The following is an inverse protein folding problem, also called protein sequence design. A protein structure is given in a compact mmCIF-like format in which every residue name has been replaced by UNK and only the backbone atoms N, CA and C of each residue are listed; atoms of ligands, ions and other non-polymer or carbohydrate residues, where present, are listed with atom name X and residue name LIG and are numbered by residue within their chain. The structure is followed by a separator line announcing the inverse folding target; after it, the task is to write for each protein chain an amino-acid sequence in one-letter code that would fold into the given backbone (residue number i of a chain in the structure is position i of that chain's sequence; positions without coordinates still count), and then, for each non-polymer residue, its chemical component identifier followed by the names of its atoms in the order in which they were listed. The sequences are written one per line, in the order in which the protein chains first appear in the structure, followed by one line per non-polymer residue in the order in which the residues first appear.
data_IF_705978806654
#
_entry.id   IF_705978806654
#
_cell.length_a   1.000
_cell.length_b   1.000
_cell.length_c   1.000
_cell.angle_alpha   90.00
_cell.angle_beta   90.00
_cell.angle_gamma   90.00
#
_symmetry.space_group_name_H-M   'P 1'
#
loop_
_entity.id
_entity.type
_entity.pdbx_description
1 polymer ?
#
# COMPACT_ATOMS: atom_id res chain seq x y z
N UNK A 1 -14.54 10.27 -3.81
CA UNK A 1 -12.83 10.13 -3.12
C UNK A 1 -11.75 9.15 -3.76
N UNK A 2 -10.52 9.60 -4.00
CA UNK A 2 -9.20 9.15 -4.81
C UNK A 2 -9.36 7.86 -4.26
N UNK A 3 -10.19 6.60 -4.52
CA UNK A 3 -9.58 5.17 -3.91
C UNK A 3 -8.92 4.73 -5.00
N UNK A 4 -8.03 3.72 -4.44
CA UNK A 4 -7.02 2.76 -5.11
C UNK A 4 -8.00 2.25 -6.70
N UNK A 5 -7.08 2.75 -7.44
CA UNK A 5 -7.32 2.51 -8.99
C UNK A 5 -7.73 0.79 -9.28
N UNK A 6 -8.92 0.24 -9.29
CA UNK A 6 -9.53 -1.09 -9.80
C UNK A 6 -8.33 -2.22 -10.05
N UNK A 7 -7.25 -1.67 -10.65
CA UNK A 7 -5.94 -2.80 -10.93
C UNK A 7 -5.06 -2.87 -9.79
N UNK A 8 -5.16 -2.00 -8.73
CA UNK A 8 -4.64 -2.05 -6.77
C UNK A 8 -5.66 -2.90 -6.35
N UNK A 9 -6.36 -2.90 -6.16
CA UNK A 9 -7.38 -3.58 -5.27
C UNK A 9 -7.36 -4.86 -6.08
N UNK A 10 -7.62 -4.92 -7.00
CA UNK A 10 -7.57 -6.43 -8.17
C UNK A 10 -6.35 -7.29 -7.73
N UNK A 11 -5.49 -6.71 -7.63
CA UNK A 11 -3.78 -7.51 -7.59
C UNK A 11 -4.30 -7.89 -5.81
N UNK A 12 -4.24 -6.85 -4.90
CA UNK A 12 -4.32 -7.41 -3.58
C UNK A 12 -5.06 -8.41 -3.22
N UNK A 13 -6.32 -8.14 -4.34
CA UNK A 13 -7.60 -9.32 -3.94
C UNK A 13 -6.74 -10.98 -4.41
N UNK A 14 -6.35 -10.80 -5.35
CA UNK A 14 -5.56 -12.05 -6.30
C UNK A 14 -4.06 -12.96 -5.02
N UNK A 15 -3.61 -11.45 -4.75
CA UNK A 15 -2.48 -11.90 -3.46
C UNK A 15 -3.18 -12.50 -2.77
N UNK A 16 -3.87 -11.70 -1.77
CA UNK A 16 -4.37 -12.44 -0.61
C UNK A 16 -5.17 -13.56 -0.57
N UNK A 17 -6.00 -14.16 -2.19
CA UNK A 17 -6.38 -15.38 -2.55
C UNK A 17 -5.23 -16.67 -2.84
N UNK A 18 -3.95 -16.05 -3.22
CA UNK A 18 -2.90 -17.18 -3.45
C UNK A 18 -1.84 -17.24 -2.12
N UNK A 19 -2.22 -16.51 -1.17
CA UNK A 19 -1.75 -16.45 -0.09
C UNK A 19 -2.72 -17.68 1.04
N UNK A 20 -3.56 -17.21 0.72
CA UNK A 20 -4.73 -18.13 1.79
C UNK A 20 -4.78 -19.82 0.93
N UNK A 21 -4.57 -19.33 -0.22
CA UNK A 21 -4.46 -20.80 -0.83
C UNK A 21 -3.45 -22.02 -0.66
N UNK A 22 -2.10 -20.80 -0.34
CA UNK A 22 -1.08 -21.73 -0.09
C UNK A 22 -0.51 -22.10 1.31
N UNK A 23 -1.19 -20.93 2.26
CA UNK A 23 -1.35 -21.46 3.66
C UNK A 23 -2.81 -22.77 4.02
N UNK A 24 -3.36 -23.14 3.25
CA UNK A 24 -3.43 -24.56 3.38
C UNK A 24 -3.07 -25.78 3.25
N UNK A 25 -1.86 -25.17 2.72
CA UNK A 25 -0.77 -26.55 2.79
C UNK A 25 0.45 -26.69 3.60
N UNK A 26 0.25 -27.13 4.16
CA UNK A 26 0.47 -27.12 5.66
C UNK A 26 2.47 -27.25 5.42
N UNK A 27 3.37 -27.44 4.54
CA UNK A 27 4.60 -27.16 4.28
C UNK A 27 5.08 -26.18 3.87
N UNK A 28 4.18 -25.11 3.26
CA UNK A 28 4.27 -23.92 2.20
C UNK A 28 4.39 -22.40 3.27
N UNK A 29 4.48 -22.88 4.34
CA UNK A 29 4.73 -21.43 4.79
C UNK A 29 5.99 -20.51 4.70
N UNK A 30 6.98 -20.92 4.50
CA UNK A 30 8.19 -20.38 4.13
C UNK A 30 8.20 -19.33 2.48
N UNK A 31 7.65 -20.33 1.99
CA UNK A 31 7.36 -19.92 0.08
C UNK A 31 6.15 -18.99 0.09
N UNK A 32 5.72 -18.98 1.09
CA UNK A 32 4.51 -17.46 1.33
C UNK A 32 4.66 -16.05 1.83
N UNK A 33 6.04 -16.46 2.61
CA UNK A 33 6.30 -14.82 3.09
C UNK A 33 7.27 -14.53 1.97
N UNK A 34 8.06 -15.52 0.93
CA UNK A 34 9.04 -15.31 -0.26
C UNK A 34 7.54 -14.48 -1.71
N UNK A 35 6.50 -14.96 -0.99
CA UNK A 35 5.75 -15.18 -2.59
C UNK A 35 4.73 -13.38 -2.42
N UNK A 36 4.47 -13.52 -1.08
CA UNK A 36 4.23 -11.98 -0.47
C UNK A 36 5.38 -10.74 -1.01
N UNK A 37 6.59 -10.65 -0.37
CA UNK A 37 7.47 -9.79 -0.79
C UNK A 37 7.75 -9.94 -2.19
N UNK A 38 7.93 -10.64 -2.74
CA UNK A 38 7.69 -10.46 -4.47
C UNK A 38 6.93 -9.88 -4.81
N UNK A 39 5.42 -9.91 -4.58
CA UNK A 39 4.15 -9.09 -5.44
C UNK A 39 4.10 -7.57 -4.46
N UNK A 40 4.63 -7.71 -3.43
CA UNK A 40 4.29 -6.45 -2.56
C UNK A 40 5.44 -5.26 -2.91
N UNK A 41 6.68 -5.48 -3.17
CA UNK A 41 7.37 -3.94 -3.60
C UNK A 41 6.86 -4.09 -5.19
N UNK A 42 6.84 -4.83 -6.35
CA UNK A 42 5.85 -4.44 -7.56
C UNK A 42 4.60 -3.66 -7.84
N UNK A 43 3.77 -3.98 -6.60
CA UNK A 43 3.02 -3.39 -6.33
C UNK A 43 2.98 -2.16 -5.66
N UNK A 44 3.56 -2.06 -4.47
CA UNK A 44 4.41 -0.50 -4.26
C UNK A 44 4.66 0.30 -5.29
N UNK A 45 5.67 0.05 -5.97
CA UNK A 45 6.67 0.75 -7.12
C UNK A 45 5.22 1.03 -8.69
N UNK A 46 3.85 -0.44 -8.70
CA UNK A 46 2.72 0.21 -10.00
C UNK A 46 2.10 1.57 -8.90
N UNK A 47 1.53 1.41 -7.68
CA UNK A 47 1.04 2.59 -6.89
C UNK A 47 1.71 3.72 -6.99
N UNK A 48 2.96 4.24 -6.92
CA UNK A 48 3.68 4.93 -6.88
C UNK A 48 3.78 5.74 -8.67
N UNK A 49 4.08 4.91 -9.45
CA UNK A 49 4.08 5.24 -10.84
C UNK A 49 2.39 5.28 -11.70
N UNK A 50 1.44 4.94 -10.99
CA UNK A 50 -0.08 5.44 -10.70
C UNK A 50 -0.46 6.87 -10.19
N UNK A 51 0.48 7.18 -9.60
CA UNK A 51 0.19 8.81 -9.11
C UNK A 51 1.10 9.36 -9.81
N UNK A 52 2.12 8.90 -10.59
CA UNK A 52 2.89 10.16 -11.82
C UNK A 52 1.61 10.56 -12.32
N UNK A 53 1.89 11.93 -12.48
CA UNK A 53 0.87 12.82 -12.88
C UNK A 53 -0.28 12.95 -12.72
N UNK A 54 -0.48 13.51 -11.33
CA UNK A 54 -1.63 13.93 -10.26
C UNK A 54 -1.18 14.99 -9.83
N UNK A 55 -1.64 15.89 -9.07
CA UNK A 55 -1.32 17.03 -8.50
C UNK A 55 -0.52 16.98 -7.24
N UNK A 56 -0.01 17.17 -6.12
CA UNK A 56 0.80 17.06 -5.11
C UNK A 56 -0.32 16.56 -3.99
N UNK A 57 -1.64 17.28 -4.12
CA UNK A 57 -2.44 16.83 -3.16
C UNK A 57 -3.22 15.17 -3.55
N UNK A 58 -3.72 15.22 -4.77
CA UNK A 58 -4.14 14.22 -5.63
C UNK A 58 -3.55 12.92 -5.14
N UNK A 59 -2.20 13.44 -5.75
CA UNK A 59 -1.09 11.85 -5.37
C UNK A 59 -0.87 11.81 -3.70
N UNK A 60 -0.86 12.58 -2.96
CA UNK A 60 -0.71 12.17 -1.54
C UNK A 60 -1.50 11.48 -0.82
N UNK A 61 -3.18 12.33 -0.92
CA UNK A 61 -4.53 11.41 -1.10
C UNK A 61 -4.70 9.82 -1.41
N UNK A 62 -4.14 9.44 -2.97
CA UNK A 62 -4.35 8.66 -3.36
C UNK A 62 -3.14 7.62 -3.26
N UNK A 63 -1.89 8.10 -2.36
CA UNK A 63 -0.64 6.78 -2.32
C UNK A 63 -1.25 6.78 -0.85
N UNK A 64 -1.56 7.47 0.27
CA UNK A 64 -2.04 7.36 1.46
C UNK A 64 -3.20 6.00 1.44
N UNK A 65 -3.96 6.38 0.47
CA UNK A 65 -5.13 5.06 0.58
C UNK A 65 -4.81 3.86 0.29
N UNK A 66 -3.81 3.85 -0.94
CA UNK A 66 -3.74 2.48 -1.47
C UNK A 66 -2.29 1.96 -0.19
N UNK A 67 -1.40 2.88 0.15
CA UNK A 67 -0.49 2.11 0.75
C UNK A 67 -1.42 1.90 2.52
N UNK A 68 -2.58 2.66 3.02
CA UNK A 68 -2.96 2.29 4.17
C UNK A 68 -3.82 0.56 3.82
N UNK A 69 -3.99 0.64 2.45
CA UNK A 69 -4.78 -0.62 2.10
C UNK A 69 -3.92 -2.05 2.26
N UNK A 70 -3.27 -1.61 1.57
CA UNK A 70 -1.88 -2.81 1.77
C UNK A 70 -1.27 -2.92 2.74
N UNK A 71 -1.07 -1.92 3.52
CA UNK A 71 -0.64 -2.37 5.10
C UNK A 71 -1.82 -3.13 5.91
N UNK A 72 -2.98 -2.81 5.98
CA UNK A 72 -4.43 -3.31 6.93
C UNK A 72 -4.06 -4.90 5.92
N UNK A 73 -4.04 -5.16 4.72
CA UNK A 73 -4.16 -6.57 3.89
C UNK A 73 -2.89 -7.43 4.40
N UNK A 74 -1.71 -6.68 4.38
CA UNK A 74 -0.35 -7.41 4.60
C UNK A 74 -0.53 -7.80 6.40
N UNK A 75 -1.16 -7.13 7.17
CA UNK A 75 -1.30 -7.09 8.62
C UNK A 75 -1.86 -8.38 8.82
N UNK A 76 -3.34 -8.69 8.27
CA UNK A 76 -3.57 -9.89 8.30
C UNK A 76 -3.14 -11.13 7.87
N UNK A 77 -2.24 -10.74 7.37
CA UNK A 77 -1.31 -11.99 6.82
C UNK A 77 0.02 -12.70 7.10
N UNK A 78 -0.19 -11.94 8.04
CA UNK A 78 1.39 -12.08 9.17
C UNK A 78 2.37 -12.14 8.28
N UNK A 79 2.64 -10.94 7.26
CA UNK A 79 3.72 -10.70 6.44
C UNK A 79 5.04 -9.82 7.66
N UNK A 80 5.80 -10.02 7.23
CA UNK A 80 7.67 -9.71 8.07
C UNK A 80 7.16 -8.31 8.19
N UNK A 81 7.58 -8.13 9.89
CA UNK A 81 7.50 -6.14 10.09
C UNK A 81 8.07 -5.90 9.52
N UNK A 82 9.61 -5.76 8.75
CA UNK A 82 10.05 -4.48 8.03
C UNK A 82 9.09 -4.86 6.90
N UNK A 83 8.93 -4.67 6.59
CA UNK A 83 7.17 -4.43 5.34
C UNK A 83 6.89 -3.57 5.43
N UNK A 84 5.93 -4.05 6.54
CA UNK A 84 4.62 -3.07 7.66
C UNK A 84 5.15 -1.91 7.97
N UNK A 85 6.36 -1.64 8.51
CA UNK A 85 7.47 -0.55 8.74
C UNK A 85 7.56 0.24 7.85
N UNK A 86 8.24 -0.49 6.48
CA UNK A 86 8.24 0.27 5.26
C UNK A 86 7.02 0.96 4.73
N UNK A 87 5.93 0.29 5.00
CA UNK A 87 4.47 0.53 4.09
C UNK A 87 3.99 2.06 5.11
N UNK A 88 4.29 1.67 6.68
CA UNK A 88 4.34 2.98 7.77
C UNK A 88 4.79 4.06 7.19
N UNK A 89 6.23 4.20 7.22
CA UNK A 89 6.85 4.92 6.72
C UNK A 89 6.44 5.99 5.52
N UNK A 90 6.09 5.07 4.58
CA UNK A 90 5.22 5.58 3.40
C UNK A 90 3.63 6.59 3.67
N UNK A 91 2.86 5.93 4.54
CA UNK A 91 1.71 6.28 5.19
C UNK A 91 2.19 7.74 5.76
N UNK A 92 3.03 7.72 6.75
CA UNK A 92 3.40 8.73 7.46
C UNK A 92 3.66 10.11 6.93
N UNK A 93 4.84 10.06 5.53
CA UNK A 93 4.81 10.89 4.42
C UNK A 93 3.83 11.79 3.96
N UNK A 94 3.12 10.73 3.79
CA UNK A 94 1.88 11.47 2.79
C UNK A 94 0.76 12.17 3.82
N UNK A 95 1.15 12.04 5.28
CA UNK A 95 0.15 12.05 6.38
C UNK A 95 0.64 13.89 6.50
N UNK A 96 2.05 13.70 6.46
CA UNK A 96 2.83 14.67 6.48
C UNK A 96 2.67 15.95 5.41
N UNK A 97 2.86 15.61 4.24
CA UNK A 97 2.67 16.20 2.85
C UNK A 97 1.37 16.97 3.08
N UNK A 98 0.09 16.08 3.08
CA UNK A 98 -1.23 16.75 3.85
C UNK A 98 -1.79 17.44 4.71
N UNK A 99 -0.74 17.23 5.89
CA UNK A 99 -0.92 18.36 6.69
C UNK A 99 -0.48 19.70 6.39
N UNK A 100 1.18 19.91 5.96
CA UNK A 100 1.60 20.68 5.33
C UNK A 100 1.11 21.61 4.29
N UNK A 101 0.37 20.68 3.27
CA UNK A 101 -0.61 21.82 2.11
C UNK A 101 -2.14 22.19 2.83
N UNK A 102 -2.44 21.21 3.73
CA UNK A 102 -3.55 22.30 4.59
C UNK A 102 -3.10 23.73 5.40
N UNK A 103 -2.29 23.34 6.19
CA UNK A 103 -1.64 24.51 6.50
C UNK A 103 -1.22 25.71 5.97
N UNK A 104 -1.10 25.26 4.64
CA UNK A 104 -0.60 26.54 3.73
C UNK A 104 -2.46 27.23 2.80
N UNK A 105 -2.73 25.86 2.67
CA UNK A 105 -4.41 26.62 2.19
C UNK A 105 -4.91 27.46 3.47
N UNK A 106 -5.21 27.03 4.73
CA UNK A 106 -5.33 27.98 5.98
C UNK A 106 -4.37 29.17 5.96
N UNK A 107 -2.96 29.17 5.96
CA UNK A 107 -2.26 30.78 5.78
C UNK A 107 -2.53 31.35 5.18
N UNK A 108 -2.78 31.10 3.50
CA UNK A 108 -3.01 32.05 3.03
C UNK A 108 -4.59 32.67 2.24
N UNK A 109 -5.60 32.25 2.97
CA UNK A 109 -6.83 32.54 2.69
C UNK A 109 -7.48 33.26 3.82
#
# INVERSE_FOLDING_TARGET
TLAPTPGVARTLSLLTEVVTAATVADDAHHDCKQIVSCVVDPLMNAISESATGLGAVESAVYLLNCFHQLHSTLSLLHTTGDKLEMIQGQIDAQLDTLSQEQINGVCVS
#
